data_IF_430948188611
#
_entry.id   IF_430948188611
#
_cell.length_a   1.000
_cell.length_b   1.000
_cell.length_c   1.000
_cell.angle_alpha   90.00
_cell.angle_beta   90.00
_cell.angle_gamma   90.00
#
_symmetry.space_group_name_H-M   'P 1'
#
loop_
_entity.id
_entity.type
_entity.pdbx_description
1 polymer ?
#
# COMPACT_ATOMS: atom_id res chain seq x y z
N UNK A 1 20.90 -9.38 28.49
CA UNK A 1 21.52 -9.78 27.31
C UNK A 1 20.97 -9.25 26.11
N UNK A 2 22.57 -8.86 25.70
CA UNK A 2 23.32 -7.91 24.73
C UNK A 2 22.42 -7.89 23.72
N UNK A 3 22.72 -6.53 23.02
CA UNK A 3 22.26 -6.30 21.56
C UNK A 3 22.72 -7.02 20.44
N UNK A 4 23.50 -7.77 21.00
CA UNK A 4 24.32 -8.73 19.66
C UNK A 4 23.07 -9.49 19.47
N UNK A 5 22.43 -10.34 19.98
CA UNK A 5 21.61 -11.36 18.79
C UNK A 5 20.49 -10.71 18.16
N UNK A 6 20.11 -9.47 18.31
CA UNK A 6 19.17 -8.74 17.29
C UNK A 6 19.56 -8.59 15.80
N UNK A 7 20.97 -8.53 15.65
CA UNK A 7 21.37 -8.62 14.01
C UNK A 7 22.26 -9.81 14.03
N UNK A 8 21.95 -10.99 14.53
CA UNK A 8 22.75 -12.22 14.21
C UNK A 8 21.76 -13.08 13.00
N UNK A 9 20.71 -12.19 13.45
CA UNK A 9 19.25 -13.03 12.25
C UNK A 9 18.99 -12.32 11.23
N UNK A 10 19.98 -11.12 11.17
CA UNK A 10 19.57 -10.92 9.72
C UNK A 10 19.87 -11.15 8.78
N UNK A 11 21.25 -11.72 8.12
CA UNK A 11 21.29 -12.57 7.18
C UNK A 11 19.85 -13.65 7.07
N UNK A 12 19.52 -14.57 7.77
CA UNK A 12 18.34 -15.43 7.70
C UNK A 12 17.06 -14.54 7.26
N UNK A 13 16.81 -13.17 8.29
CA UNK A 13 15.60 -12.50 7.77
C UNK A 13 15.45 -11.80 6.15
N UNK A 14 17.08 -11.78 5.86
CA UNK A 14 16.91 -11.67 4.58
C UNK A 14 16.84 -12.56 3.26
N UNK A 15 16.90 -13.83 3.48
CA UNK A 15 16.69 -14.70 3.03
C UNK A 15 15.62 -15.29 2.64
N UNK A 16 14.52 -15.25 3.58
CA UNK A 16 13.26 -15.38 4.09
C UNK A 16 12.51 -14.32 3.05
N UNK A 17 12.75 -13.01 3.09
CA UNK A 17 11.99 -12.22 3.07
C UNK A 17 12.43 -12.01 1.48
N UNK A 18 13.77 -12.09 0.68
CA UNK A 18 13.61 -12.84 -0.57
C UNK A 18 13.23 -14.30 -1.44
N UNK A 19 12.68 -15.16 -0.22
CA UNK A 19 12.34 -16.76 -0.46
C UNK A 19 10.72 -16.44 -0.65
N UNK A 20 10.14 -15.07 0.21
CA UNK A 20 8.66 -14.83 0.51
C UNK A 20 8.36 -14.24 -0.57
N UNK A 21 8.82 -13.04 -0.59
CA UNK A 21 8.81 -11.95 -1.94
C UNK A 21 9.62 -11.61 -3.03
N UNK A 22 10.53 -12.34 -3.81
CA UNK A 22 11.71 -12.30 -4.86
C UNK A 22 11.35 -11.56 -5.25
N UNK A 23 10.09 -11.11 -6.08
CA UNK A 23 10.07 -9.65 -6.85
C UNK A 23 9.25 -8.46 -6.43
N UNK A 24 9.97 -8.35 -4.75
CA UNK A 24 9.19 -7.04 -3.74
C UNK A 24 9.45 -6.17 -5.16
N UNK A 25 8.14 -5.24 -5.20
CA UNK A 25 8.21 -4.15 -5.60
C UNK A 25 6.83 -2.71 -5.09
N UNK A 26 7.66 -1.65 -5.20
CA UNK A 26 6.44 -0.92 -4.50
C UNK A 26 4.73 -1.03 -5.49
N UNK A 27 3.64 -0.69 -5.10
CA UNK A 27 2.54 -1.38 -5.98
C UNK A 27 1.89 0.07 -6.82
N UNK A 28 2.86 1.01 -6.98
CA UNK A 28 2.93 2.27 -7.55
C UNK A 28 3.12 1.54 -8.96
N UNK A 29 1.87 2.21 -10.37
CA UNK A 29 1.74 1.62 -11.52
C UNK A 29 2.87 3.07 -12.15
N UNK A 30 4.01 2.44 -13.01
CA UNK A 30 4.71 3.12 -14.39
C UNK A 30 5.29 2.52 -14.85
N UNK A 31 5.91 3.31 -15.94
CA UNK A 31 6.48 2.37 -16.87
C UNK A 31 8.09 3.44 -17.07
N UNK A 32 8.31 4.65 -16.58
CA UNK A 32 9.74 4.86 -16.96
C UNK A 32 10.17 5.74 -15.50
N UNK A 33 10.88 6.81 -15.66
CA UNK A 33 11.60 7.08 -14.52
C UNK A 33 10.67 8.31 -13.78
N UNK A 34 10.21 9.17 -15.01
CA UNK A 34 9.59 10.26 -14.85
C UNK A 34 7.75 10.06 -14.25
N UNK A 35 7.70 9.29 -14.39
CA UNK A 35 6.25 8.86 -14.17
C UNK A 35 5.93 7.76 -12.74
N UNK A 36 7.29 7.54 -12.27
CA UNK A 36 7.55 6.83 -11.17
C UNK A 36 7.90 8.02 -10.19
N UNK A 37 8.44 9.41 -10.51
CA UNK A 37 8.58 10.41 -9.92
C UNK A 37 7.22 11.18 -9.49
N UNK A 38 6.50 11.71 -10.65
CA UNK A 38 5.05 12.22 -10.78
C UNK A 38 4.25 11.23 -9.62
N UNK A 39 4.26 10.15 -9.88
CA UNK A 39 3.55 8.95 -8.93
C UNK A 39 3.59 9.12 -7.19
N UNK A 40 5.44 9.06 -6.84
CA UNK A 40 5.88 9.40 -6.14
C UNK A 40 4.99 10.49 -5.13
N UNK A 41 5.22 12.05 -5.79
CA UNK A 41 5.14 12.94 -5.74
C UNK A 41 2.90 12.73 -4.98
N UNK A 42 2.69 12.27 -6.04
CA UNK A 42 1.08 11.83 -6.14
C UNK A 42 0.73 11.14 -4.41
N UNK A 43 1.69 9.76 -4.29
CA UNK A 43 1.26 9.33 -2.99
C UNK A 43 1.57 9.74 -1.91
N UNK A 44 2.11 10.93 -2.09
CA UNK A 44 2.29 11.73 -0.55
C UNK A 44 0.75 12.07 0.37
N UNK A 45 0.56 11.19 1.04
CA UNK A 45 -0.28 11.14 1.93
C UNK A 45 -1.79 10.78 1.45
N UNK A 46 -1.70 9.99 0.30
CA UNK A 46 -2.50 9.63 -0.61
C UNK A 46 -2.29 7.32 -0.88
N UNK A 47 -3.46 7.22 -1.00
CA UNK A 47 -3.27 5.45 -0.94
C UNK A 47 -2.56 5.20 -2.37
N UNK A 48 -1.85 4.64 -2.56
CA UNK A 48 -1.19 4.23 -3.86
C UNK A 48 -1.94 3.51 -4.95
N UNK A 49 -3.35 2.82 -4.40
CA UNK A 49 -4.83 2.36 -5.01
C UNK A 49 -5.30 3.60 -5.79
N UNK A 50 -5.69 4.79 -4.97
CA UNK A 50 -6.05 5.82 -5.28
C UNK A 50 -5.17 6.48 -6.54
N UNK A 51 -3.90 6.50 -6.46
CA UNK A 51 -2.73 6.87 -7.47
C UNK A 51 -2.70 6.36 -8.38
N UNK A 52 -2.69 5.01 -8.25
CA UNK A 52 -3.18 4.17 -9.75
C UNK A 52 -4.49 4.40 -10.38
N UNK A 53 -5.37 4.96 -10.16
CA UNK A 53 -6.42 4.99 -10.72
C UNK A 53 -6.85 6.48 -11.54
N UNK A 54 -5.50 7.08 -10.85
CA UNK A 54 -5.60 8.39 -11.92
C UNK A 54 -4.31 8.53 -12.67
N UNK A 55 -3.62 8.14 -12.32
CA UNK A 55 -2.14 7.77 -13.61
C UNK A 55 -2.22 7.58 -14.79
N UNK A 56 -3.02 6.44 -15.25
CA UNK A 56 -3.20 6.13 -16.77
C UNK A 56 -3.78 7.37 -17.61
N UNK A 57 -4.90 8.00 -17.10
CA UNK A 57 -5.51 9.38 -17.90
C UNK A 57 -4.14 10.68 -17.75
N UNK A 58 -3.68 10.70 -16.56
CA UNK A 58 -2.65 11.29 -16.10
C UNK A 58 -1.38 11.54 -17.09
N UNK A 59 -0.89 10.22 -17.20
CA UNK A 59 0.38 9.80 -18.16
C UNK A 59 -0.08 9.75 -19.55
N UNK A 60 -1.38 9.44 -19.93
CA UNK A 60 -1.28 9.80 -21.58
C UNK A 60 -1.68 11.50 -21.63
N UNK A 61 -2.34 11.72 -21.26
CA UNK A 61 -2.52 13.45 -21.77
C UNK A 61 -0.87 14.26 -21.11
N UNK A 62 0.18 13.77 -20.01
CA UNK A 62 1.13 14.62 -20.00
C UNK A 62 2.41 13.16 -20.08
N UNK A 63 2.91 13.41 -21.91
CA UNK A 63 3.84 11.81 -21.58
C UNK A 63 4.98 12.22 -21.47
N UNK A 64 5.60 13.59 -21.11
CA UNK A 64 6.60 13.48 -20.69
C UNK A 64 6.90 14.87 -19.98
N UNK A 65 8.27 15.15 -19.97
CA UNK A 65 8.64 16.59 -18.64
C UNK A 65 8.05 17.37 -19.17
N UNK A 66 8.53 17.76 -20.66
CA UNK A 66 8.35 19.05 -21.07
C UNK A 66 6.60 19.36 -21.06
N UNK A 67 6.02 18.17 -21.73
CA UNK A 67 4.16 18.46 -21.67
C UNK A 67 3.36 18.94 -20.04
N UNK A 68 4.52 18.02 -18.87
CA UNK A 68 4.40 18.59 -17.31
C UNK A 68 4.85 20.29 -16.97
N UNK A 69 6.05 20.80 -17.75
CA UNK A 69 6.52 21.86 -17.54
C UNK A 69 5.08 22.63 -18.16
N UNK A 70 4.80 22.82 -19.60
CA UNK A 70 4.39 23.89 -20.17
C UNK A 70 2.54 23.55 -19.79
N UNK A 71 2.29 22.59 -18.98
CA UNK A 71 0.92 22.29 -18.95
C UNK A 71 0.22 23.76 -17.74
N UNK A 72 -1.45 24.03 -18.18
CA UNK A 72 -1.63 24.56 -17.76
C UNK A 72 -2.14 24.03 -16.32
N UNK A 73 -1.46 24.89 -14.96
CA UNK A 73 -1.85 24.60 -13.64
C UNK A 73 -3.25 24.35 -13.47
N UNK A 74 -4.25 24.69 -13.17
CA UNK A 74 -5.53 24.84 -13.27
C UNK A 74 -5.57 23.08 -13.68
N UNK A 75 -5.84 23.08 -14.75
CA UNK A 75 -5.61 21.82 -15.57
C UNK A 75 -5.23 20.71 -14.74
N UNK A 76 -3.94 20.99 -14.40
CA UNK A 76 -3.15 19.51 -13.94
C UNK A 76 -3.68 19.23 -12.18
N UNK A 77 -3.98 20.64 -11.56
CA UNK A 77 -4.56 20.47 -10.33
C UNK A 77 -5.78 19.59 -10.44
N UNK A 78 -6.62 20.17 -11.11
CA UNK A 78 -7.69 19.44 -11.40
C UNK A 78 -7.91 18.06 -11.63
N UNK A 79 -7.00 17.47 -12.95
CA UNK A 79 -6.61 16.48 -13.54
C UNK A 79 -6.36 15.41 -12.17
N UNK A 80 -5.41 15.79 -10.99
CA UNK A 80 -5.19 15.09 -10.19
C UNK A 80 -5.78 15.32 -8.59
N UNK A 81 -6.70 16.28 -8.45
CA UNK A 81 -7.81 16.24 -7.59
C UNK A 81 -8.07 15.03 -6.74
N UNK A 82 -8.64 13.94 -7.21
CA UNK A 82 -8.82 12.39 -6.49
C UNK A 82 -7.60 12.45 -5.52
N UNK A 83 -5.98 13.00 -5.41
CA UNK A 83 -5.38 13.02 -4.71
C UNK A 83 -4.98 13.42 -3.77
N UNK A 84 -5.65 14.37 -3.19
CA UNK A 84 -5.63 15.17 -1.87
C UNK A 84 -4.57 16.47 -2.32
N UNK A 85 -4.47 17.05 -1.54
CA UNK A 85 -3.36 18.67 -1.36
C UNK A 85 -3.12 18.88 -2.85
N UNK A 86 -4.04 18.72 -3.91
CA UNK A 86 -3.88 18.37 -5.50
C UNK A 86 -3.10 20.04 -6.02
N UNK A 87 -3.51 20.89 -5.68
CA UNK A 87 -2.83 22.19 -5.80
C UNK A 87 -1.19 22.14 -5.67
N UNK A 88 -0.78 21.70 -4.42
CA UNK A 88 0.67 21.57 -3.98
C UNK A 88 1.26 21.13 -4.26
N UNK A 89 0.44 19.78 -5.04
CA UNK A 89 1.22 18.59 -5.98
C UNK A 89 1.51 19.09 -7.13
N UNK A 90 0.25 19.54 -8.03
CA UNK A 90 0.45 20.15 -9.28
C UNK A 90 1.78 20.91 -9.57
N UNK A 91 1.66 21.87 -8.71
CA UNK A 91 2.94 22.62 -8.12
C UNK A 91 4.18 21.87 -8.28
N UNK A 92 4.19 21.13 -7.19
CA UNK A 92 5.65 20.25 -7.32
C UNK A 92 5.83 19.91 -8.55
N UNK A 93 5.08 18.88 -9.19
CA UNK A 93 5.13 18.17 -10.39
C UNK A 93 5.27 19.01 -11.46
N UNK A 94 5.00 20.03 -11.74
CA UNK A 94 5.48 21.24 -12.65
C UNK A 94 6.52 21.92 -12.73
N UNK A 95 7.15 22.08 -11.46
CA UNK A 95 8.33 22.87 -10.98
C UNK A 95 9.31 22.01 -11.03
N UNK A 96 9.16 20.92 -10.94
CA UNK A 96 10.16 19.44 -11.02
C UNK A 96 10.27 19.00 -12.84
N UNK A 97 9.34 19.17 -13.40
CA UNK A 97 9.66 18.80 -14.83
C UNK A 97 9.98 20.13 -15.18
N UNK A 98 9.61 20.75 -15.06
CA UNK A 98 10.31 22.33 -15.39
C UNK A 98 12.22 22.28 -15.29
N UNK A 99 12.45 21.94 -13.69
CA UNK A 99 13.76 21.92 -13.70
C UNK A 99 14.38 21.09 -14.64
N UNK A 100 13.54 19.71 -15.02
CA UNK A 100 13.89 18.87 -15.68
C UNK A 100 14.44 19.12 -17.14
N UNK A 101 13.64 19.58 -17.81
CA UNK A 101 13.36 20.29 -19.26
C UNK A 101 14.86 21.56 -19.26
N UNK A 102 14.75 22.11 -18.21
CA UNK A 102 15.97 22.96 -17.90
C UNK A 102 17.42 22.71 -17.77
N UNK A 103 17.74 21.51 -17.32
CA UNK A 103 18.75 21.60 -16.72
C UNK A 103 19.15 19.77 -16.84
N UNK A 104 18.54 18.90 -17.52
CA UNK A 104 18.71 17.39 -17.53
C UNK A 104 17.83 17.06 -18.71
N UNK A 105 17.47 17.59 -19.91
CA UNK A 105 16.94 17.60 -21.18
C UNK A 105 16.11 17.01 -20.92
N UNK A 106 15.32 17.00 -19.85
CA UNK A 106 13.92 16.51 -19.88
C UNK A 106 13.91 14.88 -18.73
N UNK A 107 15.51 14.56 -18.53
CA UNK A 107 15.47 13.37 -18.17
C UNK A 107 15.59 13.24 -16.41
N UNK A 108 14.94 12.44 -16.04
CA UNK A 108 15.42 11.97 -14.52
C UNK A 108 16.73 11.83 -14.25
N UNK A 109 17.37 12.76 -13.50
CA UNK A 109 19.02 12.92 -12.99
C UNK A 109 19.02 11.03 -11.87
N UNK A 110 20.32 10.24 -12.09
CA UNK A 110 20.68 9.40 -11.84
C UNK A 110 21.65 9.51 -10.36
N UNK A 111 21.24 10.50 -9.68
CA UNK A 111 22.56 11.01 -8.70
C UNK A 111 21.82 11.25 -7.59
N UNK A 112 21.60 11.20 -6.17
CA UNK A 112 21.20 12.17 -5.25
C UNK A 112 21.36 13.36 -5.37
N UNK A 113 22.75 13.80 -5.65
CA UNK A 113 23.02 15.32 -5.64
C UNK A 113 21.86 15.81 -6.76
N UNK A 114 21.74 15.54 -7.83
CA UNK A 114 20.92 16.02 -8.63
C UNK A 114 19.36 15.99 -8.20
N UNK A 115 19.02 15.03 -7.60
CA UNK A 115 17.72 14.63 -7.81
C UNK A 115 17.23 15.36 -6.51
N UNK A 116 17.90 15.77 -5.56
CA UNK A 116 17.92 17.02 -4.99
C UNK A 116 17.93 18.21 -5.07
N UNK A 117 18.32 18.95 -6.38
CA UNK A 117 17.90 19.80 -6.83
C UNK A 117 16.50 20.06 -7.66
N UNK A 118 15.99 18.84 -7.75
CA UNK A 118 14.39 19.38 -8.28
C UNK A 118 13.63 19.95 -7.58
N UNK A 119 12.84 20.69 -7.81
CA UNK A 119 11.81 21.60 -6.76
C UNK A 119 10.79 20.53 -6.40
N UNK A 120 10.39 20.23 -4.70
CA UNK A 120 9.71 19.48 -3.93
C UNK A 120 10.45 17.60 -4.10
N UNK A 121 11.41 17.87 -4.46
CA UNK A 121 11.79 16.54 -4.27
C UNK A 121 13.15 16.42 -3.19
N UNK A 122 12.46 15.58 -2.29
CA UNK A 122 13.31 15.46 -1.13
C UNK A 122 13.86 13.95 -1.12
N UNK A 123 14.92 13.83 -0.27
CA UNK A 123 15.40 12.65 -0.51
C UNK A 123 14.71 11.38 -0.25
N UNK A 124 13.71 11.31 0.34
CA UNK A 124 12.64 10.12 0.30
C UNK A 124 12.42 9.64 -0.61
N UNK A 125 11.98 10.98 -1.91
CA UNK A 125 11.20 10.91 -3.12
C UNK A 125 12.63 10.07 -4.19
N UNK A 126 13.59 11.28 -3.98
CA UNK A 126 14.93 10.58 -4.71
C UNK A 126 15.18 9.07 -4.15
N UNK A 127 15.18 8.73 -2.99
CA UNK A 127 15.46 7.35 -2.87
C UNK A 127 14.46 6.25 -3.60
N UNK A 128 13.07 6.97 -3.97
CA UNK A 128 12.11 6.03 -4.35
C UNK A 128 12.47 5.37 -5.92
N UNK A 129 12.97 7.14 -6.43
CA UNK A 129 13.12 6.51 -7.89
C UNK A 129 14.43 6.08 -8.45
N UNK A 130 15.59 6.31 -7.52
CA UNK A 130 16.38 5.61 -7.80
C UNK A 130 16.80 4.55 -7.51
N UNK A 131 15.76 3.75 -6.85
CA UNK A 131 16.11 2.69 -6.41
C UNK A 131 15.45 1.95 -7.20
N UNK A 132 14.12 2.29 -7.60
CA UNK A 132 13.76 1.43 -7.96
C UNK A 132 13.55 1.71 -9.55
N UNK A 133 13.64 2.84 -10.36
CA UNK A 133 13.65 3.04 -11.62
C UNK A 133 14.96 2.97 -12.01
N UNK A 134 16.29 3.40 -11.54
CA UNK A 134 17.62 3.26 -11.61
C UNK A 134 17.98 1.78 -11.22
N UNK A 135 17.70 0.84 -9.93
CA UNK A 135 18.42 0.16 -9.30
C UNK A 135 19.64 0.54 -8.70
N UNK A 136 19.69 1.72 -8.63
CA UNK A 136 20.28 1.82 -7.52
C UNK A 136 20.60 2.28 -6.17
N UNK A 137 21.73 1.45 -4.95
CA UNK A 137 20.74 1.51 -4.03
C UNK A 137 21.46 3.02 -3.25
N UNK A 138 20.81 3.69 -3.39
CA UNK A 138 21.12 5.08 -2.56
C UNK A 138 20.80 4.68 -0.79
N UNK A 139 19.78 4.76 -0.22
CA UNK A 139 19.59 4.53 1.11
C UNK A 139 18.07 3.52 1.01
N UNK A 140 17.70 3.02 2.08
CA UNK A 140 16.63 2.70 2.28
C UNK A 140 15.40 3.34 3.00
N UNK A 141 14.76 3.03 1.94
CA UNK A 141 12.97 4.10 2.09
C UNK A 141 12.50 3.49 3.27
N UNK A 142 11.95 4.85 4.21
CA UNK A 142 11.24 4.46 5.34
C UNK A 142 10.09 5.36 5.51
N UNK A 143 9.07 4.01 5.06
CA UNK A 143 7.87 4.46 5.60
C UNK A 143 6.90 4.16 6.96
N UNK A 144 6.02 4.27 6.52
CA UNK A 144 5.09 3.58 8.24
C UNK A 144 5.26 2.49 8.32
N UNK A 145 5.50 1.52 7.20
CA UNK A 145 5.76 0.35 7.43
C UNK A 145 7.07 -0.46 7.92
N UNK A 146 7.63 0.37 6.67
CA UNK A 146 9.07 -0.02 7.61
C UNK A 146 9.76 0.44 9.06
N UNK A 147 9.26 1.52 9.07
CA UNK A 147 9.71 2.05 10.35
C UNK A 147 9.26 0.74 11.65
N UNK A 148 7.55 0.97 11.43
CA UNK A 148 7.25 -0.32 12.21
C UNK A 148 7.80 -1.31 12.17
N UNK A 149 7.76 -2.30 11.11
CA UNK A 149 8.36 -3.31 11.06
C UNK A 149 9.71 -3.74 11.40
N UNK A 150 10.81 -2.69 11.17
CA UNK A 150 12.00 -2.49 11.82
C UNK A 150 12.15 -2.47 13.16
N UNK A 151 11.68 -1.71 13.83
CA UNK A 151 11.46 -1.44 15.23
C UNK A 151 10.77 -2.63 15.96
N UNK A 152 9.99 -3.86 15.36
CA UNK A 152 9.05 -5.13 15.89
C UNK A 152 10.12 -5.71 15.90
N UNK A 153 10.87 -6.05 14.92
CA UNK A 153 12.35 -6.85 14.11
C UNK A 153 13.32 -6.62 15.35
N UNK A 154 13.45 -5.53 16.02
CA UNK A 154 14.77 -5.07 16.66
C UNK A 154 16.04 -4.39 15.66
N UNK A 155 15.57 -4.20 14.48
CA UNK A 155 16.09 -3.91 13.61
C UNK A 155 16.79 -2.43 13.98
N UNK A 156 16.07 -1.66 14.42
CA UNK A 156 16.45 0.00 15.07
C UNK A 156 15.47 0.03 16.75
N UNK A 157 16.02 1.15 17.50
CA UNK A 157 15.42 1.55 18.07
C UNK A 157 14.99 2.86 17.81
N UNK A 158 15.79 3.76 17.26
CA UNK A 158 14.81 5.11 16.49
C UNK A 158 13.57 5.20 16.12
N UNK A 159 12.95 6.36 16.53
CA UNK A 159 11.65 6.74 15.81
C UNK A 159 11.57 7.47 14.48
N UNK A 160 12.58 8.33 14.78
CA UNK A 160 12.85 9.05 13.23
C UNK A 160 12.82 8.62 12.07
N UNK A 161 12.40 8.46 10.85
CA UNK A 161 12.61 8.09 9.52
C UNK A 161 13.94 7.89 9.35
N UNK A 162 14.73 9.24 9.37
CA UNK A 162 15.96 9.74 8.89
C UNK A 162 17.04 8.90 10.00
N UNK A 163 16.97 8.81 11.43
CA UNK A 163 17.53 7.77 12.16
C UNK A 163 17.89 5.94 11.79
N UNK A 164 16.30 5.99 11.29
CA UNK A 164 16.21 4.63 10.80
C UNK A 164 16.13 4.12 9.56
N UNK A 165 16.75 5.23 8.15
CA UNK A 165 17.28 4.89 7.72
C UNK A 165 18.69 4.94 7.78
N UNK A 166 19.49 5.36 8.85
CA UNK A 166 20.74 5.52 9.11
C UNK A 166 21.28 4.12 9.75
N UNK A 167 20.08 3.37 10.07
CA UNK A 167 20.58 2.21 11.33
C UNK A 167 20.46 0.97 10.23
N UNK A 168 19.22 1.14 9.23
CA UNK A 168 18.81 0.27 8.27
C UNK A 168 20.45 -0.01 7.60
N UNK A 169 20.85 1.33 6.77
CA UNK A 169 21.88 0.99 6.09
C UNK A 169 23.32 0.94 6.70
N UNK A 170 23.39 0.94 7.47
CA UNK A 170 24.56 0.56 8.66
C UNK A 170 24.80 -0.93 8.30
N UNK A 171 23.24 -1.93 8.83
CA UNK A 171 23.45 -3.43 9.10
C UNK A 171 22.89 -4.47 7.83
N UNK A 172 22.27 -3.67 6.54
CA UNK A 172 21.92 -4.04 5.54
C UNK A 172 22.89 -4.08 4.76
N UNK A 173 23.16 -5.19 3.58
CA UNK A 173 24.14 -4.96 3.17
C UNK A 173 23.27 -3.96 1.46
N UNK A 174 24.33 -3.31 1.36
CA UNK A 174 23.98 -2.09 0.32
C UNK A 174 23.47 -2.79 -0.87
N UNK A 175 23.59 -3.96 -1.22
CA UNK A 175 23.24 -4.80 -2.92
C UNK A 175 21.62 -5.52 -2.29
N UNK A 176 21.21 -5.23 -1.29
CA UNK A 176 19.98 -5.66 -0.58
C UNK A 176 19.08 -4.50 -0.02
N UNK A 177 19.47 -3.22 -0.56
CA UNK A 177 18.84 -2.17 -0.59
C UNK A 177 17.06 -1.91 -0.92
N UNK A 178 17.67 -2.40 -2.30
CA UNK A 178 16.34 -2.16 -3.54
C UNK A 178 15.18 -3.27 -3.12
N UNK A 179 15.77 -4.11 -2.55
CA UNK A 179 15.31 -5.45 -2.18
C UNK A 179 14.38 -5.53 -1.07
N UNK A 180 15.25 -5.15 -0.08
CA UNK A 180 15.17 -4.66 1.05
C UNK A 180 13.57 -4.00 1.86
N UNK A 181 13.85 -2.60 1.34
CA UNK A 181 12.71 -1.84 1.51
C UNK A 181 11.23 -1.92 0.80
N UNK A 182 10.87 -2.36 -0.46
CA UNK A 182 10.04 -3.20 -0.79
C UNK A 182 8.95 -4.26 0.26
N UNK A 183 10.32 -5.40 0.33
CA UNK A 183 9.86 -6.50 1.33
C UNK A 183 9.14 -6.11 2.28
N UNK A 184 10.04 -5.31 2.88
CA UNK A 184 9.31 -4.47 4.02
C UNK A 184 8.05 -4.30 4.88
N UNK A 185 7.67 -3.82 3.40
CA UNK A 185 6.67 -2.42 2.93
C UNK A 185 5.51 -3.50 2.77
N UNK A 186 5.52 -4.95 2.25
CA UNK A 186 4.80 -5.73 1.68
C UNK A 186 4.81 -6.67 3.15
N UNK A 187 5.46 -6.94 4.19
CA UNK A 187 5.30 -7.69 5.24
C UNK A 187 4.59 -6.59 6.05
N UNK A 188 4.88 -5.92 6.48
CA UNK A 188 4.27 -4.78 6.90
C UNK A 188 3.03 -3.94 6.54
N UNK A 189 2.47 -4.37 5.56
CA UNK A 189 1.37 -3.84 4.82
C UNK A 189 0.48 -5.49 4.74
N UNK A 190 0.79 -6.70 4.82
CA UNK A 190 -0.15 -7.63 4.59
C UNK A 190 -0.01 -8.86 5.94
N UNK A 191 1.37 -8.47 6.63
CA UNK A 191 0.98 -9.48 7.54
C UNK A 191 1.29 -8.90 9.22
N UNK A 192 2.50 -7.63 8.97
CA UNK A 192 2.58 -7.37 10.00
C UNK A 192 1.97 -5.84 10.12
N UNK A 193 0.68 -5.62 10.57
CA UNK A 193 -0.49 -4.92 10.70
C UNK A 193 -0.18 -4.12 11.78
N UNK A 194 -0.82 -2.39 11.36
CA UNK A 194 -0.17 -1.76 12.80
C UNK A 194 -1.39 -2.45 13.62
N UNK A 195 -2.11 -2.83 13.43
CA UNK A 195 -3.57 -3.25 14.32
C UNK A 195 -3.57 -5.03 13.82
N UNK A 196 -3.46 -5.70 15.41
CA UNK A 196 -3.44 -7.34 15.03
C UNK A 196 -2.59 -7.51 14.44
N UNK A 197 -1.45 -7.84 14.39
CA UNK A 197 -0.23 -8.23 13.55
C UNK A 197 -0.39 -10.04 13.33
N UNK A 198 -0.39 -10.56 12.06
CA UNK A 198 -0.60 -11.77 12.26
C UNK A 198 0.62 -12.77 12.88
N UNK A 199 1.08 -12.65 13.55
CA UNK A 199 2.09 -12.92 14.25
C UNK A 199 2.59 -14.83 13.96
N UNK A 200 1.44 -15.48 14.27
CA UNK A 200 1.40 -16.94 14.39
C UNK A 200 1.54 -17.37 12.43
N UNK A 201 1.64 -16.85 11.79
CA UNK A 201 1.17 -16.72 10.35
C UNK A 201 2.27 -16.44 10.12
N UNK A 202 3.31 -15.17 10.31
CA UNK A 202 4.93 -14.73 9.92
C UNK A 202 5.79 -15.82 9.27
N UNK A 203 6.08 -15.40 8.37
CA UNK A 203 7.33 -16.42 8.19
C UNK A 203 8.79 -15.75 9.05
N UNK A 204 8.76 -14.93 9.67
CA UNK A 204 9.81 -14.32 10.64
C UNK A 204 8.98 -14.70 12.15
N UNK A 205 8.40 -15.29 12.41
CA UNK A 205 7.60 -15.68 13.71
C UNK A 205 8.49 -16.22 14.68
N UNK A 206 9.37 -17.01 14.46
CA UNK A 206 10.72 -17.55 15.58
C UNK A 206 11.62 -16.86 15.25
N UNK A 207 11.83 -15.61 15.09
CA UNK A 207 12.93 -14.54 14.80
C UNK A 207 12.69 -13.72 15.34
N UNK A 208 11.60 -13.18 15.08
CA UNK A 208 10.83 -11.96 15.65
C UNK A 208 10.70 -11.61 17.19
N UNK A 209 11.67 -10.71 17.81
CA UNK A 209 11.39 -10.38 19.41
C UNK A 209 10.09 -9.43 19.29
N UNK A 210 9.09 -9.09 18.21
CA UNK A 210 7.89 -8.45 18.82
C UNK A 210 7.66 -7.42 19.66
N UNK A 211 8.74 -6.84 19.39
CA UNK A 211 8.64 -5.64 20.17
C UNK A 211 7.89 -4.53 19.82
N UNK A 212 7.22 -4.00 21.31
CA UNK A 212 5.84 -3.53 20.92
C UNK A 212 4.49 -4.05 20.58
N UNK A 213 4.76 -4.82 20.61
CA UNK A 213 3.27 -6.15 19.82
C UNK A 213 2.79 -6.90 21.10
N UNK A 214 1.49 -6.07 21.59
CA UNK A 214 0.63 -7.24 22.33
C UNK A 214 0.73 -7.83 22.36
N UNK A 215 0.66 -9.20 23.16
CA UNK A 215 0.05 -10.49 22.52
C UNK A 215 -1.24 -10.95 22.77
N UNK A 216 -1.29 -11.32 21.33
CA UNK A 216 -2.73 -11.83 20.96
C UNK A 216 -3.45 -12.37 22.44
N UNK A 217 -3.98 -11.75 22.99
CA UNK A 217 -5.42 -12.33 24.03
C UNK A 217 -5.80 -13.51 22.68
N UNK A 218 -5.72 -14.74 23.55
CA UNK A 218 -5.73 -16.07 22.59
C UNK A 218 -7.54 -15.83 21.84
N UNK A 219 -7.71 -15.37 20.69
CA UNK A 219 -8.92 -15.50 19.63
C UNK A 219 -9.39 -16.37 20.11
N UNK A 220 -10.49 -16.43 20.90
CA UNK A 220 -11.60 -17.45 21.14
C UNK A 220 -12.13 -18.37 19.86
N UNK A 221 -11.52 -19.41 19.74
CA UNK A 221 -11.77 -20.26 18.67
C UNK A 221 -13.38 -20.19 18.38
N UNK A 222 -13.34 -20.17 16.58
CA UNK A 222 -14.47 -20.58 16.11
C UNK A 222 -15.09 -21.08 16.69
N UNK A 223 -16.63 -21.55 17.67
CA UNK A 223 -16.76 -22.81 18.12
C UNK A 223 -16.96 -23.98 17.12
N UNK A 224 -15.71 -25.14 17.52
CA UNK A 224 -16.06 -26.01 16.54
C UNK A 224 -17.21 -26.82 16.67
N UNK A 225 -17.57 -27.23 15.27
CA UNK A 225 -18.80 -27.75 14.74
C UNK A 225 -18.77 -29.22 15.54
N UNK A 226 -19.59 -29.42 16.62
CA UNK A 226 -20.05 -30.58 16.86
C UNK A 226 -21.11 -30.98 16.31
N UNK A 227 -21.06 -32.79 16.43
CA UNK A 227 -21.70 -33.01 15.22
C UNK A 227 -23.43 -33.38 15.48
N UNK A 228 -23.86 -33.12 14.39
CA UNK A 228 -25.18 -33.70 14.15
C UNK A 228 -26.02 -34.86 14.55
N UNK A 229 -26.46 -34.43 15.75
CA UNK A 229 -27.03 -35.25 16.89
C UNK A 229 -29.04 -35.06 16.07
N UNK A 230 -29.50 -36.40 15.84
CA UNK A 230 -30.65 -36.91 15.33
C UNK A 230 -31.90 -35.78 16.74
N UNK A 231 -32.95 -35.21 15.68
CA UNK A 231 -34.41 -34.62 16.66
C UNK A 231 -35.20 -35.05 15.08
N UNK A 232 -35.80 -36.19 15.46
CA UNK A 232 -37.06 -36.39 14.34
C UNK A 232 -38.28 -36.66 15.37
N UNK A 233 -39.09 -35.31 15.61
CA UNK A 233 -40.88 -35.47 15.03
C UNK A 233 -41.38 -34.08 14.40
N UNK A 234 -42.23 -33.99 14.04
CA UNK A 234 -43.02 -33.23 13.34
C UNK A 234 -44.50 -33.24 14.17
N UNK A 235 -45.24 -32.16 13.92
CA UNK A 235 -46.08 -32.64 13.12
C UNK A 235 -46.96 -31.34 12.63
N UNK A 236 -48.02 -30.96 11.74
CA UNK A 236 -48.12 -31.46 10.01
C UNK A 236 -48.73 -30.56 9.66
N UNK A 237 -48.89 -30.35 8.08
CA UNK A 237 -49.16 -30.00 7.02
C UNK A 237 -50.27 -29.04 6.45
N UNK A 238 -50.27 -27.75 5.72
CA UNK A 238 -51.40 -27.58 4.80
C UNK A 238 -50.24 -27.23 3.15
N UNK A 239 -50.61 -27.94 2.67
CA UNK A 239 -51.05 -28.09 0.95
C UNK A 239 -50.10 -26.69 0.44
N UNK A 240 -49.41 -27.28 -1.39
CA UNK A 240 -48.59 -27.23 -2.06
C UNK A 240 -49.23 -26.30 -3.08
N UNK A 241 -48.66 -25.44 -3.72
CA UNK A 241 -48.45 -25.24 -5.35
C UNK A 241 -47.21 -24.93 -5.63
N UNK A 242 -46.64 -25.16 -6.96
CA UNK A 242 -45.69 -25.51 -7.60
C UNK A 242 -44.81 -24.43 -8.18
N UNK A 243 -43.01 -25.15 -7.74
CA UNK A 243 -41.86 -24.25 -8.52
C UNK A 243 -41.51 -23.17 -8.95
N UNK A 244 -40.50 -22.65 -8.51
CA UNK A 244 -39.18 -22.15 -9.76
C UNK A 244 -38.15 -21.83 -8.79
N UNK A 245 -36.97 -21.98 -9.72
CA UNK A 245 -35.95 -21.86 -9.06
C UNK A 245 -35.49 -21.06 -8.76
N UNK A 246 -34.35 -20.91 -7.48
CA UNK A 246 -33.80 -19.50 -7.19
C UNK A 246 -32.70 -19.04 -7.99
N UNK A 247 -32.53 -18.42 -9.12
CA UNK A 247 -31.85 -18.17 -9.82
C UNK A 247 -30.58 -16.70 -8.89
N UNK A 248 -29.27 -17.47 -8.78
CA UNK A 248 -28.28 -16.70 -8.28
C UNK A 248 -27.84 -14.99 -9.15
N UNK A 249 -29.51 -14.01 -8.69
CA UNK A 249 -28.79 -12.94 -8.93
C UNK A 249 -28.66 -11.61 -7.81
N UNK A 250 -27.44 -11.15 -7.31
CA UNK A 250 -27.55 -10.14 -6.85
C UNK A 250 -28.63 -8.85 -6.91
N UNK A 251 -29.10 -8.24 -5.84
CA UNK A 251 -29.82 -7.75 -5.51
C UNK A 251 -29.38 -6.14 -6.85
N UNK A 252 -30.11 -5.55 -7.41
CA UNK A 252 -29.79 -4.43 -8.52
C UNK A 252 -30.31 -3.38 -8.13
N UNK A 253 -31.16 -3.27 -7.35
CA UNK A 253 -32.19 -2.00 -6.90
C UNK A 253 -32.39 -2.19 -5.25
N UNK A 254 -32.77 -0.87 -4.68
CA UNK A 254 -32.92 -0.99 -2.88
C UNK A 254 -34.10 -1.33 -3.12
N UNK A 255 -35.18 -2.17 -4.10
CA UNK A 255 -36.26 -2.23 -3.46
C UNK A 255 -36.18 -3.97 -3.70
N UNK A 256 -35.14 -4.70 -4.49
CA UNK A 256 -34.84 -6.15 -4.50
C UNK A 256 -34.07 -7.09 -2.66
N UNK A 257 -34.10 -5.55 -1.89
CA UNK A 257 -33.25 -6.39 -0.78
C UNK A 257 -33.77 -7.08 0.22
N UNK A 258 -33.10 -8.52 0.60
CA UNK A 258 -33.66 -9.57 1.30
C UNK A 258 -33.99 -8.96 2.84
N UNK A 259 -35.58 -9.75 2.72
CA UNK A 259 -36.23 -9.24 4.20
C UNK A 259 -35.67 -9.99 5.43
N UNK A 260 -34.40 -10.60 5.07
CA UNK A 260 -33.76 -10.98 6.58
C UNK A 260 -32.53 -9.82 7.24
N UNK A 261 -32.58 -9.48 6.04
CA UNK A 261 -31.43 -7.85 6.68
C UNK A 261 -31.66 -7.17 8.06
N UNK A 262 -30.97 -7.12 8.82
CA UNK A 262 -31.29 -6.35 9.50
C UNK A 262 -31.21 -4.44 9.42
N UNK A 263 -32.03 -3.92 10.65
CA UNK A 263 -33.13 -2.91 10.15
C UNK A 263 -32.13 -1.46 9.81
N UNK A 264 -30.88 -1.61 10.03
CA UNK A 264 -29.66 -0.46 10.10
C UNK A 264 -29.04 -1.12 8.64
N UNK A 265 -28.81 -1.76 8.14
CA UNK A 265 -28.15 -2.09 6.66
C UNK A 265 -29.43 -1.96 5.78
N UNK A 266 -30.61 -2.27 5.96
CA UNK A 266 -31.87 -2.03 4.89
C UNK A 266 -31.45 -0.38 4.35
N UNK A 267 -31.57 0.43 5.36
CA UNK A 267 -30.91 1.98 5.20
C UNK A 267 -30.00 2.18 4.26
N UNK A 268 -28.79 2.05 4.76
CA UNK A 268 -27.71 2.32 4.25
C UNK A 268 -27.42 1.61 3.00
N UNK A 269 -28.12 0.68 2.81
CA UNK A 269 -28.08 -0.40 1.37
C UNK A 269 -28.65 0.91 0.52
N UNK A 270 -30.53 0.63 0.88
CA UNK A 270 -31.01 1.51 0.21
C UNK A 270 -30.82 2.81 -0.12
N UNK A 271 -30.03 4.23 0.67
CA UNK A 271 -29.20 4.92 0.19
C UNK A 271 -28.04 4.91 -0.66
N UNK A 272 -27.24 3.91 -1.01
CA UNK A 272 -26.05 3.12 -1.58
C UNK A 272 -26.90 3.19 -2.83
N UNK A 273 -27.98 2.73 -3.01
CA UNK A 273 -28.47 2.00 -4.58
C UNK A 273 -28.89 3.33 -5.06
N UNK A 274 -29.14 4.60 -4.26
CA UNK A 274 -29.66 5.69 -5.23
C UNK A 274 -28.31 6.69 -5.40
N UNK A 275 -27.19 6.34 -5.44
CA UNK A 275 -26.26 6.94 -5.72
C UNK A 275 -25.94 6.77 -7.59
N UNK A 276 -25.47 7.90 -7.82
CA UNK A 276 -25.43 7.73 -9.57
C UNK A 276 -24.65 6.88 -10.22
N UNK A 277 -23.77 5.63 -9.48
CA UNK A 277 -23.21 4.87 -10.21
C UNK A 277 -24.44 3.48 -10.26
N UNK A 278 -25.12 3.49 -9.30
CA UNK A 278 -26.52 2.28 -9.50
C UNK A 278 -27.76 2.43 -10.34
N UNK A 279 -27.47 3.99 -11.17
CA UNK A 279 -28.55 4.33 -11.83
C UNK A 279 -27.55 4.24 -13.96
N UNK A 280 -27.37 3.12 -13.94
CA UNK A 280 -27.49 2.63 -15.61
C UNK A 280 -28.87 2.08 -15.75
#
# INVERSE_FOLDING_TARGET
>A
MSALSEVQALPTILERLKATFPKARYELNWENPLQLLVATILAAQCTDERVNQVTPALFARYPDARAYAEADLEELAEAIRPTGFYRNKARAIQSACQALVEHFRGEVPRTMEEMLTLPGVARKTANVVLNNAFQIPTGVIVDTHVARVSQRLGLTRQKKPERIEQDLMRIVPQEEWVHFGPAMVLLGRYTCTANAPRCPDCFLNDLCPRIGVDEPTAATAPPAEEPAREASSSPPAKKAAAKKPVSSSLPKTGQDLPEQLPADWRKVLAEEFQKPYFRQ
#
